data_IF_206389026238
#
_entry.id   IF_206389026238
#
_cell.length_a   1.000
_cell.length_b   1.000
_cell.length_c   1.000
_cell.angle_alpha   90.00
_cell.angle_beta   90.00
_cell.angle_gamma   90.00
#
_symmetry.space_group_name_H-M   'P 1'
#
loop_
_entity.id
_entity.type
_entity.pdbx_description
1 polymer ?
#
# COMPACT_ATOMS: atom_id res chain seq x y z
N UNK A 1 -5.61 19.70 -2.91
CA UNK A 1 -4.73 18.61 -2.70
C UNK A 1 -3.80 18.04 -1.94
N UNK A 2 -3.31 16.83 -0.97
CA UNK A 2 -2.49 17.43 -0.36
C UNK A 2 -1.29 16.11 -0.86
N UNK A 3 -0.32 16.43 -1.14
CA UNK A 3 1.16 15.40 -1.13
C UNK A 3 2.11 15.20 -0.46
N UNK A 4 2.54 14.33 -0.06
CA UNK A 4 3.77 13.82 0.51
C UNK A 4 4.71 13.09 0.68
N UNK A 5 5.82 13.26 1.05
CA UNK A 5 6.90 12.67 0.87
C UNK A 5 7.39 11.50 2.28
N UNK A 6 7.52 10.35 1.81
CA UNK A 6 7.41 9.24 2.80
C UNK A 6 8.46 8.83 2.78
N UNK A 7 9.46 8.09 4.08
CA UNK A 7 10.48 7.38 4.10
C UNK A 7 10.59 6.76 3.01
N UNK A 8 11.67 5.95 2.34
CA UNK A 8 11.81 5.39 1.32
C UNK A 8 12.93 4.26 2.14
N UNK A 9 12.65 2.82 1.62
CA UNK A 9 13.88 2.01 1.70
C UNK A 9 15.10 1.96 0.87
N UNK A 10 16.09 1.80 1.47
CA UNK A 10 16.55 0.76 2.38
C UNK A 10 16.71 1.52 3.67
N UNK A 11 16.23 2.89 3.91
CA UNK A 11 17.24 3.37 4.70
C UNK A 11 15.98 3.44 5.92
N UNK A 12 14.45 3.53 5.27
CA UNK A 12 13.97 3.39 6.26
C UNK A 12 12.79 2.18 5.64
N UNK A 13 12.80 0.66 6.10
CA UNK A 13 12.07 -0.30 5.73
C UNK A 13 11.00 -0.36 6.10
N UNK A 14 9.60 -0.78 5.54
CA UNK A 14 8.37 -1.47 6.59
C UNK A 14 8.30 -1.34 7.70
N UNK A 15 7.82 -0.90 8.61
CA UNK A 15 6.59 -0.14 8.46
C UNK A 15 6.76 1.64 8.20
N UNK A 16 7.66 2.25 8.15
CA UNK A 16 8.03 3.51 8.38
C UNK A 16 7.15 4.76 6.81
N UNK A 17 6.85 4.44 6.05
CA UNK A 17 5.92 4.89 5.07
C UNK A 17 4.56 4.60 5.62
N UNK A 18 4.23 3.78 6.19
CA UNK A 18 2.55 3.08 6.66
C UNK A 18 2.66 4.25 7.83
N UNK A 19 3.74 4.79 8.60
CA UNK A 19 3.43 5.41 10.36
C UNK A 19 3.22 6.81 8.99
N UNK A 20 4.68 7.31 8.32
CA UNK A 20 4.06 8.76 7.83
C UNK A 20 2.74 9.06 7.02
N UNK A 21 2.43 7.60 6.68
CA UNK A 21 1.01 8.11 6.01
C UNK A 21 -0.31 8.26 7.26
N UNK A 22 0.15 7.63 7.98
CA UNK A 22 -0.66 7.41 9.27
C UNK A 22 -0.66 8.81 9.77
N UNK A 23 0.74 9.63 9.93
CA UNK A 23 0.42 11.21 10.65
C UNK A 23 -0.07 11.64 9.75
N UNK A 24 -0.10 11.82 8.43
CA UNK A 24 -0.74 12.45 7.81
C UNK A 24 -2.05 12.37 8.07
N UNK A 25 -2.65 11.14 7.98
CA UNK A 25 -3.91 11.21 7.85
C UNK A 25 -4.86 11.70 9.34
N UNK A 26 -3.41 11.40 10.64
CA UNK A 26 -3.67 12.14 11.24
C UNK A 26 -3.89 14.08 11.72
N UNK A 27 -2.88 14.33 10.60
CA UNK A 27 -2.80 15.67 10.20
C UNK A 27 -3.82 16.23 9.62
N UNK A 28 -4.42 15.06 8.69
CA UNK A 28 -6.16 15.62 7.74
C UNK A 28 -7.02 15.84 9.00
N UNK A 29 -6.89 14.91 10.04
CA UNK A 29 -8.09 15.25 10.91
C UNK A 29 -7.86 16.50 12.03
N UNK A 30 -6.45 16.89 11.97
CA UNK A 30 -6.63 17.79 13.27
C UNK A 30 -6.83 19.22 12.40
N UNK A 31 -6.26 19.12 10.54
CA UNK A 31 -7.08 20.44 9.92
C UNK A 31 -8.39 20.45 9.97
N UNK A 32 -9.29 19.64 10.53
CA UNK A 32 -10.71 19.56 10.39
C UNK A 32 -11.42 18.75 9.23
N UNK A 33 -10.25 18.08 8.72
CA UNK A 33 -11.41 17.47 7.63
C UNK A 33 -11.81 15.95 8.20
N UNK A 34 -12.97 15.64 7.80
CA UNK A 34 -13.53 14.22 8.20
C UNK A 34 -13.36 13.09 6.90
N UNK A 35 -12.97 11.73 7.56
CA UNK A 35 -12.77 10.88 7.18
C UNK A 35 -13.50 11.39 5.82
N UNK A 36 -14.50 10.87 5.52
CA UNK A 36 -15.19 10.91 4.50
C UNK A 36 -15.37 12.45 3.54
N UNK A 37 -14.26 13.09 3.98
CA UNK A 37 -13.73 14.12 2.80
C UNK A 37 -12.63 14.44 2.51
N UNK A 38 -11.97 12.64 2.36
CA UNK A 38 -10.61 12.27 2.19
C UNK A 38 -10.85 11.40 1.18
N UNK A 39 -10.54 11.83 0.24
CA UNK A 39 -9.96 10.75 -0.83
C UNK A 39 -8.49 10.25 -1.05
N UNK A 40 -8.08 9.32 -1.05
CA UNK A 40 -6.67 8.89 -0.67
C UNK A 40 -6.26 7.94 -2.19
N UNK A 41 -5.39 8.50 -2.56
CA UNK A 41 -4.92 8.01 -4.55
C UNK A 41 -3.37 8.19 -3.86
N UNK A 42 -3.06 6.78 -4.98
CA UNK A 42 -1.68 6.15 -5.07
C UNK A 42 -1.36 5.28 -6.37
N UNK A 43 0.07 5.68 -6.61
CA UNK A 43 0.29 4.92 -7.92
C UNK A 43 1.38 3.80 -7.26
N UNK A 44 1.36 2.51 -8.00
CA UNK A 44 1.94 1.47 -7.73
C UNK A 44 2.47 1.19 -6.63
N UNK A 45 3.48 1.15 -5.96
CA UNK A 45 3.74 1.32 -4.30
C UNK A 45 2.53 2.05 -4.09
N UNK A 46 2.58 3.78 -3.95
CA UNK A 46 1.67 3.64 -3.35
C UNK A 46 0.47 3.66 -3.52
N UNK A 47 0.03 2.69 -4.33
CA UNK A 47 -1.52 2.38 -4.35
C UNK A 47 -1.27 1.02 -3.45
N UNK A 48 0.04 0.43 -3.41
CA UNK A 48 -0.09 -0.51 -2.26
C UNK A 48 -0.46 0.71 -0.79
N UNK A 49 0.31 1.00 -0.62
CA UNK A 49 0.25 2.31 0.70
C UNK A 49 -0.49 2.36 1.33
N UNK A 50 -1.43 3.23 0.07
CA UNK A 50 -3.31 3.81 0.31
C UNK A 50 -3.75 2.15 0.61
N UNK A 51 -3.92 1.16 0.07
CA UNK A 51 -4.45 -0.17 1.39
C UNK A 51 -3.88 0.02 2.55
N UNK A 52 -2.88 0.09 2.70
CA UNK A 52 -1.66 -0.76 4.05
C UNK A 52 -2.78 0.36 4.51
N UNK A 53 -2.82 2.13 4.44
CA UNK A 53 -3.09 2.94 5.38
C UNK A 53 -4.88 2.66 5.91
N UNK A 54 -5.32 1.85 4.58
CA UNK A 54 -7.12 1.87 4.95
C UNK A 54 -7.46 0.44 5.82
N UNK A 55 -6.46 -0.07 5.08
CA UNK A 55 -6.71 -1.83 6.28
C UNK A 55 -5.87 -1.35 7.67
N UNK A 56 -5.38 -0.67 7.98
CA UNK A 56 -4.48 -0.03 9.36
C UNK A 56 -5.66 0.83 9.82
N UNK A 57 -6.08 1.70 9.19
CA UNK A 57 -7.21 2.40 10.38
C UNK A 57 -8.30 1.48 10.11
N UNK A 58 -8.72 0.48 9.88
CA UNK A 58 -9.80 -0.79 9.60
C UNK A 58 -9.42 -1.49 10.60
N UNK A 59 -8.30 -1.84 10.81
CA UNK A 59 -7.78 -2.78 11.89
C UNK A 59 -7.66 -2.19 13.68
N UNK A 60 -7.52 -0.74 13.34
CA UNK A 60 -7.75 0.46 15.03
C UNK A 60 -9.26 0.64 15.02
N UNK A 61 -9.95 0.18 14.05
CA UNK A 61 -11.66 0.56 14.40
C UNK A 61 -11.79 2.08 13.77
N UNK A 62 -10.86 2.76 13.56
CA UNK A 62 -10.81 3.88 12.58
C UNK A 62 -12.20 4.29 11.76
N UNK A 63 -12.42 5.36 11.05
CA UNK A 63 -13.16 5.71 9.93
C UNK A 63 -12.09 5.66 8.84
N UNK A 64 -12.66 4.81 7.07
CA UNK A 64 -12.32 4.44 6.83
C UNK A 64 -12.49 5.79 5.64
N UNK A 65 -11.09 6.43 4.96
CA UNK A 65 -11.54 7.11 3.89
C UNK A 65 -12.92 7.21 2.99
N UNK A 66 -13.09 8.36 2.39
CA UNK A 66 -14.30 8.13 1.52
C UNK A 66 -14.27 7.48 0.15
N UNK A 67 -12.49 6.94 -0.31
CA UNK A 67 -12.68 5.99 -1.68
C UNK A 67 -11.01 6.06 -1.80
N UNK A 68 -10.97 5.00 -2.53
CA UNK A 68 -9.57 5.14 -3.01
C UNK A 68 -9.61 4.80 -4.62
N UNK A 69 -8.25 6.14 -5.04
CA UNK A 69 -8.02 5.77 -6.18
C UNK A 69 -6.60 5.12 -6.52
N UNK A 70 -6.45 3.92 -7.34
CA UNK A 70 -5.39 3.26 -7.01
C UNK A 70 -4.93 2.98 -8.23
N UNK A 71 -3.65 3.60 -9.03
CA UNK A 71 -3.26 3.65 -10.12
C UNK A 71 -2.32 2.58 -10.22
N UNK A 72 -2.60 1.00 -11.15
CA UNK A 72 -2.07 0.29 -11.21
C UNK A 72 -1.03 -0.33 -9.65
N UNK A 73 -1.55 -0.59 -8.82
CA UNK A 73 -1.07 -1.20 -7.56
C UNK A 73 -0.60 -2.07 -7.70
N UNK A 74 0.91 -2.04 -6.81
CA UNK A 74 1.49 -3.26 -6.05
C UNK A 74 0.72 -3.73 -5.33
N UNK A 75 -0.21 -4.90 -5.53
CA UNK A 75 -1.20 -5.47 -4.56
C UNK A 75 -0.85 -6.85 -4.20
N UNK A 76 0.40 -7.60 -4.28
CA UNK A 76 0.98 -8.74 -3.87
C UNK A 76 2.56 -9.06 -4.00
N UNK A 77 3.00 -8.33 -2.44
CA UNK A 77 4.04 -8.64 -2.46
C UNK A 77 5.22 -9.93 -2.68
N UNK A 78 4.35 -11.13 -3.14
CA UNK A 78 4.84 -12.21 -2.73
C UNK A 78 5.26 -12.50 -4.49
N UNK A 79 4.74 -11.87 -5.16
CA UNK A 79 4.61 -11.78 -6.89
C UNK A 79 3.85 -13.09 -7.11
N UNK A 80 3.06 -13.57 -6.88
CA UNK A 80 2.74 -15.08 -7.08
C UNK A 80 1.58 -15.57 -8.49
N UNK A 81 1.11 -14.12 -8.66
CA UNK A 81 0.23 -13.77 -9.99
C UNK A 81 1.19 -14.81 -11.06
N UNK A 82 0.12 -15.74 -11.59
CA UNK A 82 0.55 -16.34 -13.02
C UNK A 82 1.06 -15.12 -14.28
N UNK A 83 0.39 -14.39 -13.94
CA UNK A 83 1.10 -13.06 -15.24
C UNK A 83 2.62 -12.68 -14.98
N UNK A 84 3.23 -12.92 -13.75
CA UNK A 84 4.77 -12.82 -13.98
C UNK A 84 5.50 -13.74 -14.51
N UNK A 85 4.97 -14.80 -14.76
CA UNK A 85 5.65 -15.90 -15.60
C UNK A 85 5.50 -15.80 -16.79
N UNK A 86 4.26 -15.71 -17.29
CA UNK A 86 3.68 -15.85 -18.85
C UNK A 86 3.73 -14.79 -19.07
N UNK A 87 3.85 -13.55 -18.54
CA UNK A 87 4.18 -12.02 -19.64
C UNK A 87 5.26 -11.86 -18.94
N UNK A 88 6.37 -12.72 -19.04
CA UNK A 88 7.67 -11.97 -18.27
C UNK A 88 8.56 -11.20 -19.33
N UNK A 89 8.36 -12.00 -20.72
CA UNK A 89 9.21 -11.33 -21.75
C UNK A 89 8.21 -10.18 -22.46
N UNK A 90 7.66 -9.74 -22.41
CA UNK A 90 6.36 -8.89 -22.64
C UNK A 90 6.60 -6.92 -21.86
N UNK A 91 7.08 -7.30 -20.92
CA UNK A 91 7.25 -6.55 -19.66
C UNK A 91 8.69 -6.12 -19.39
N UNK A 92 9.13 -4.51 -20.39
CA UNK A 92 10.58 -4.27 -20.71
C UNK A 92 10.88 -3.46 -19.23
N UNK A 93 10.00 -3.61 -18.62
CA UNK A 93 10.93 -2.57 -17.36
C UNK A 93 10.23 -3.65 -15.50
N UNK A 94 9.26 -4.11 -15.22
CA UNK A 94 8.99 -4.66 -14.25
C UNK A 94 9.33 -6.02 -14.29
N UNK A 95 10.80 -6.89 -14.42
CA UNK A 95 11.20 -7.56 -14.42
C UNK A 95 11.01 -8.46 -12.88
N UNK A 96 11.15 -10.04 -12.98
CA UNK A 96 10.98 -10.86 -11.93
C UNK A 96 12.40 -10.38 -10.88
N UNK A 97 13.66 -10.48 -11.30
CA UNK A 97 14.78 -10.05 -10.98
C UNK A 97 14.50 -8.26 -9.77
N UNK A 98 14.15 -7.67 -11.13
CA UNK A 98 13.94 -6.08 -10.26
C UNK A 98 12.68 -6.04 -9.02
N UNK A 99 11.78 -7.02 -9.49
CA UNK A 99 10.56 -6.91 -8.23
C UNK A 99 11.39 -7.65 -7.27
N UNK A 100 11.92 -8.66 -7.00
CA UNK A 100 12.49 -9.44 -6.05
C UNK A 100 13.84 -8.54 -5.60
N UNK A 101 14.61 -7.85 -5.88
CA UNK A 101 15.66 -6.47 -5.37
C UNK A 101 14.58 -5.92 -4.48
N UNK A 102 13.78 -4.84 -4.84
CA UNK A 102 12.53 -3.82 -4.20
C UNK A 102 11.86 -4.63 -3.19
N UNK A 103 11.62 -6.32 -3.16
CA UNK A 103 10.93 -6.87 -2.39
C UNK A 103 12.03 -6.84 -1.12
N UNK A 104 13.08 -7.33 -1.10
CA UNK A 104 14.08 -7.86 -0.43
C UNK A 104 14.88 -6.42 0.19
N UNK A 105 14.38 -5.17 0.02
CA UNK A 105 15.03 -3.87 0.26
C UNK A 105 13.64 -3.28 1.48
N UNK A 106 12.83 -3.42 0.57
CA UNK A 106 11.84 -2.90 1.32
C UNK A 106 11.09 -3.84 2.73
N UNK A 107 11.24 -5.28 2.46
CA UNK A 107 11.01 -5.97 3.74
C UNK A 107 11.85 -5.49 5.35
N UNK A 108 11.18 -5.55 5.72
CA UNK A 108 11.70 -5.58 7.49
C UNK A 108 11.93 -7.22 7.40
N UNK A 109 13.47 -7.49 8.44
CA UNK A 109 13.46 -8.73 8.75
C UNK A 109 12.53 -9.52 9.54
N UNK A 110 11.68 -10.60 8.71
CA UNK A 110 10.78 -11.55 9.07
C UNK A 110 9.64 -11.50 8.21
N UNK A 111 9.19 -12.12 8.75
CA UNK A 111 7.22 -13.04 7.88
C UNK A 111 6.84 -11.60 7.37
N UNK A 112 7.12 -10.76 6.80
CA UNK A 112 5.85 -9.64 6.53
C UNK A 112 5.35 -9.72 5.03
N UNK A 113 6.22 -10.98 4.15
CA UNK A 113 5.06 -11.41 2.83
C UNK A 113 3.94 -11.75 3.14
N UNK A 114 3.67 -12.71 4.00
CA UNK A 114 2.58 -13.37 4.95
C UNK A 114 1.07 -12.34 5.09
N UNK A 115 1.79 -10.93 5.80
CA UNK A 115 0.70 -10.27 6.23
C UNK A 115 -0.39 -9.68 5.35
N UNK A 116 -1.34 -9.23 5.98
CA UNK A 116 -2.68 -8.60 5.67
C UNK A 116 -1.73 -8.27 4.27
N UNK A 117 -1.25 -6.89 4.50
CA UNK A 117 -1.08 -5.45 4.45
C UNK A 117 0.14 -5.82 3.12
N UNK A 118 0.86 -6.94 3.16
CA UNK A 118 1.59 -7.43 2.07
C UNK A 118 0.90 -7.57 0.50
N UNK A 119 -0.50 -8.44 1.05
CA UNK A 119 -1.36 -8.72 0.30
C UNK A 119 -2.87 -8.33 -0.04
N UNK A 120 -2.67 -6.87 0.10
CA UNK A 120 -3.87 -5.97 0.54
C UNK A 120 -5.65 -6.58 -0.21
N UNK A 121 -4.99 -7.08 -1.98
CA UNK A 121 -5.99 -7.64 -2.43
C UNK A 121 -7.05 -9.05 -2.21
N UNK A 122 -5.89 -9.61 -1.53
CA UNK A 122 -6.07 -10.90 -1.25
C UNK A 122 -7.58 -11.06 0.33
N UNK A 123 -8.06 -12.22 1.12
CA UNK A 123 -9.00 -12.22 1.79
C UNK A 123 -9.54 -11.25 2.40
N UNK A 124 -8.50 -10.02 2.58
CA UNK A 124 -9.18 -8.85 3.18
C UNK A 124 -9.77 -7.52 2.06
N UNK A 125 -9.73 -7.98 1.09
CA UNK A 125 -10.26 -7.23 0.05
C UNK A 125 -12.03 -7.07 0.40
N UNK A 126 -12.15 -8.40 0.16
CA UNK A 126 -13.82 -8.12 0.66
C UNK A 126 -14.34 -7.50 2.16
N UNK A 127 -13.39 -6.92 2.71
CA UNK A 127 -13.44 -6.22 3.84
C UNK A 127 -13.84 -4.85 4.02
N UNK A 128 -13.81 -4.32 3.19
CA UNK A 128 -14.17 -2.68 2.57
C UNK A 128 -16.19 -2.88 2.42
N UNK A 129 -16.48 -2.13 3.23
CA UNK A 129 -18.42 -2.21 2.87
C UNK A 129 -18.61 -1.27 1.16
N UNK A 130 -19.58 -2.06 0.67
CA UNK A 130 -19.76 -1.61 -0.61
C UNK A 130 -19.97 -0.11 0.28
N UNK A 131 -20.58 0.90 -1.30
CA UNK A 131 -20.65 1.97 -1.60
C UNK A 131 -22.01 2.95 -0.76
#
# INVERSE_FOLDING_TARGET
VLSFEYRLAPEHPYPAALQDALSVWDYMAYMGYGARDILVAGDSAGGNLALELALRLKEQGRRQPRALILMSPWTDMTASGASHTERAALDPMLTMQYIESVRALTAAPGPILNRPASRPCLPTCAAFPPP
#
